data_IF_229710887191
#
_entry.id   IF_229710887191
#
_cell.length_a   1.000
_cell.length_b   1.000
_cell.length_c   1.000
_cell.angle_alpha   90.00
_cell.angle_beta   90.00
_cell.angle_gamma   90.00
#
_symmetry.space_group_name_H-M   'P 1'
#
loop_
_entity.id
_entity.type
_entity.pdbx_description
1 polymer ?
#
# COMPACT_ATOMS: atom_id res chain seq x y z
N UNK A 1 20.26 1.33 13.21
CA UNK A 1 19.51 -0.22 13.21
C UNK A 1 18.28 -0.43 12.68
N UNK A 2 17.97 -0.74 11.97
CA UNK A 2 16.70 -1.11 10.94
C UNK A 2 15.58 -1.13 12.59
N UNK A 3 14.04 -0.45 12.01
CA UNK A 3 13.19 -0.81 13.35
C UNK A 3 12.76 -2.23 13.14
N UNK A 4 12.41 -2.89 14.59
CA UNK A 4 12.24 -4.39 14.10
C UNK A 4 10.51 -4.38 13.46
N UNK A 5 9.73 -3.36 13.22
CA UNK A 5 8.93 -3.22 12.95
C UNK A 5 7.99 -3.27 11.55
N UNK A 6 9.59 -3.23 11.02
CA UNK A 6 9.64 -2.18 9.37
C UNK A 6 10.68 -3.63 9.10
N UNK A 7 10.25 -4.17 7.58
CA UNK A 7 11.24 -5.01 7.18
C UNK A 7 10.73 -5.48 5.35
N UNK A 8 12.08 -5.73 4.90
CA UNK A 8 11.66 -6.05 3.69
C UNK A 8 11.35 -6.98 3.25
N UNK A 9 10.20 -7.76 2.30
CA UNK A 9 10.20 -8.36 1.48
C UNK A 9 10.01 -8.74 0.03
N UNK A 10 10.02 -10.04 -0.01
CA UNK A 10 9.86 -10.32 -1.97
C UNK A 10 8.42 -11.31 -2.12
N UNK A 11 7.86 -11.46 -3.28
CA UNK A 11 6.81 -12.18 -3.46
C UNK A 11 7.05 -12.24 -5.41
N UNK A 12 6.98 -13.61 -5.87
CA UNK A 12 7.39 -14.34 -6.98
C UNK A 12 6.18 -13.71 -7.65
N UNK A 13 5.97 -13.66 -9.16
CA UNK A 13 4.78 -13.44 -10.02
C UNK A 13 3.64 -14.34 -9.72
N UNK A 14 2.30 -13.93 -9.47
CA UNK A 14 1.18 -14.41 -9.37
C UNK A 14 1.07 -14.92 -7.96
N UNK A 15 2.15 -14.75 -6.65
CA UNK A 15 1.80 -14.71 -5.32
C UNK A 15 0.52 -13.61 -4.70
N UNK A 16 0.05 -13.77 -3.91
CA UNK A 16 -0.59 -12.77 -2.93
C UNK A 16 -0.22 -11.87 -1.94
N UNK A 17 -0.02 -10.77 -2.23
CA UNK A 17 0.72 -10.12 -1.19
C UNK A 17 -0.49 -9.98 -0.16
N UNK A 18 -1.65 -9.78 -0.70
CA UNK A 18 -3.01 -9.57 -0.08
C UNK A 18 -4.42 -10.40 -0.29
N UNK A 19 -5.09 -11.55 0.45
CA UNK A 19 -5.86 -11.64 0.17
C UNK A 19 -7.25 -10.97 0.63
N UNK A 20 -8.05 -10.74 -0.46
CA UNK A 20 -9.45 -10.44 -0.15
C UNK A 20 -10.35 -11.34 1.14
N UNK A 21 -11.24 -10.40 1.59
CA UNK A 21 -11.21 -10.99 3.04
C UNK A 21 -10.26 -11.27 4.00
N UNK A 22 -9.28 -11.21 3.84
CA UNK A 22 -7.90 -11.61 4.86
C UNK A 22 -8.06 -10.27 5.65
N UNK A 23 -7.35 -10.58 7.36
CA UNK A 23 -6.77 -9.62 8.24
C UNK A 23 -5.65 -9.63 8.95
N UNK A 24 -4.53 -8.50 8.02
CA UNK A 24 -3.40 -9.01 8.84
C UNK A 24 -2.50 -7.98 9.94
N UNK A 25 -3.23 -7.03 9.55
CA UNK A 25 -2.60 -5.67 10.31
C UNK A 25 -1.66 -4.85 9.82
N UNK A 26 -1.14 -5.38 8.58
CA UNK A 26 0.34 -4.98 8.20
C UNK A 26 -0.37 -3.85 7.04
N UNK A 27 0.73 -3.33 7.10
CA UNK A 27 0.71 -2.26 5.71
C UNK A 27 1.87 -2.40 4.72
N UNK A 28 1.44 -2.62 3.23
CA UNK A 28 2.59 -2.63 2.50
C UNK A 28 2.62 -1.41 1.87
N UNK A 29 4.10 -1.50 1.37
CA UNK A 29 4.92 0.05 0.65
C UNK A 29 5.60 -0.42 -0.70
N UNK A 30 4.77 -0.52 -1.68
CA UNK A 30 5.64 -0.73 -2.98
C UNK A 30 6.84 0.05 -3.02
N UNK A 31 8.40 -1.36 -3.05
CA UNK A 31 9.19 -0.55 -3.82
C UNK A 31 9.68 -1.08 -5.00
N UNK A 32 9.07 -1.97 -5.56
CA UNK A 32 9.82 -2.44 -7.04
C UNK A 32 9.14 -3.32 -7.60
N UNK A 33 8.46 -3.09 -8.96
CA UNK A 33 7.31 -4.22 -9.46
C UNK A 33 5.91 -3.86 -9.42
N UNK A 34 4.98 -5.01 -10.10
CA UNK A 34 4.44 -4.40 -10.73
C UNK A 34 2.94 -5.63 -9.73
N UNK A 35 2.03 -4.70 -9.14
CA UNK A 35 0.56 -5.44 -8.10
C UNK A 35 -0.35 -5.41 -9.24
N UNK A 36 -1.30 -6.48 -9.26
CA UNK A 36 -2.67 -6.39 -9.61
C UNK A 36 -3.65 -6.46 -8.31
N UNK A 37 -4.36 -5.50 -8.73
CA UNK A 37 -5.96 -5.66 -7.63
C UNK A 37 -6.95 -6.22 -8.47
N UNK A 38 -7.27 -7.74 -7.24
CA UNK A 38 -8.81 -7.67 -8.21
C UNK A 38 -9.75 -8.34 -6.76
N UNK A 39 -10.62 -8.22 -7.46
CA UNK A 39 -11.73 -8.07 -6.84
C UNK A 39 -13.07 -8.39 -6.99
N UNK A 40 -13.29 -9.87 -6.66
CA UNK A 40 -14.23 -10.69 -7.00
C UNK A 40 -14.42 -11.39 -8.42
N UNK A 41 -12.44 -11.52 -8.32
CA UNK A 41 -12.08 -11.97 -9.67
C UNK A 41 -12.08 -11.43 -10.42
N UNK A 42 -12.05 -10.00 -10.55
CA UNK A 42 -12.48 -9.03 -11.49
C UNK A 42 -11.10 -8.45 -11.33
N UNK A 43 -10.04 -7.92 -12.74
CA UNK A 43 -8.97 -7.18 -12.68
C UNK A 43 -9.89 -5.54 -12.03
N UNK A 44 -9.18 -4.97 -11.16
CA UNK A 44 -9.58 -3.74 -10.32
C UNK A 44 -8.79 -2.52 -11.19
N UNK A 45 -7.23 -2.70 -10.87
CA UNK A 45 -6.38 -1.69 -11.32
C UNK A 45 -4.98 -2.56 -11.54
N UNK A 46 -3.76 -1.42 -11.56
CA UNK A 46 -2.54 -1.92 -11.68
C UNK A 46 -1.66 -1.13 -10.67
N UNK A 47 -0.79 -1.35 -9.68
CA UNK A 47 -0.04 -0.55 -8.94
C UNK A 47 1.04 -0.61 -9.55
N UNK A 48 1.89 -0.13 -9.83
CA UNK A 48 3.74 0.03 -10.44
C UNK A 48 4.42 1.63 -9.74
N UNK A 49 3.62 1.95 -9.02
CA UNK A 49 4.60 3.15 -9.01
C UNK A 49 5.06 3.55 -7.21
N UNK A 50 6.48 3.18 -7.15
CA UNK A 50 7.37 2.90 -6.01
C UNK A 50 6.99 4.19 -5.06
N UNK A 51 6.57 3.81 -3.78
CA UNK A 51 5.92 4.39 -2.71
C UNK A 51 4.65 4.21 -2.80
N UNK A 52 3.53 3.06 -3.16
CA UNK A 52 2.18 3.09 -3.48
C UNK A 52 2.20 1.94 -1.82
N UNK A 53 0.97 2.83 -1.32
CA UNK A 53 0.33 2.07 0.00
C UNK A 53 -0.27 1.03 -0.17
N UNK A 54 -0.30 -0.04 0.18
CA UNK A 54 -0.97 -1.11 -0.04
C UNK A 54 -1.90 -1.57 1.12
N UNK A 55 -2.67 -1.79 1.66
CA UNK A 55 -3.53 -1.94 2.31
C UNK A 55 -4.09 -1.26 3.72
N UNK A 56 -4.02 -0.22 3.52
CA UNK A 56 -4.15 0.86 4.02
C UNK A 56 -5.73 0.97 5.00
N UNK A 57 -6.89 0.78 3.99
CA UNK A 57 -8.12 0.53 4.49
C UNK A 57 -8.11 -0.22 5.07
N UNK A 58 -7.85 -1.61 5.20
CA UNK A 58 -7.82 -2.65 6.25
C UNK A 58 -7.59 -2.42 7.89
N UNK A 59 -6.20 -1.78 7.50
CA UNK A 59 -5.88 -1.05 9.11
C UNK A 59 -6.57 -0.08 9.18
N UNK A 60 -7.04 1.10 8.58
CA UNK A 60 -7.61 2.28 9.30
C UNK A 60 -9.00 2.11 9.51
N UNK A 61 -9.65 1.44 9.08
CA UNK A 61 -10.94 1.37 9.24
C UNK A 61 -11.50 0.07 9.88
N UNK A 62 -10.46 -0.50 10.20
CA UNK A 62 -10.60 -2.21 10.86
C UNK A 62 -11.92 -3.06 10.76
N UNK A 63 -11.36 -3.62 8.89
CA UNK A 63 -12.17 -4.05 8.12
C UNK A 63 -11.31 -5.11 7.45
N UNK A 64 -11.99 -6.40 6.94
CA UNK A 64 -11.70 -7.21 6.16
C UNK A 64 -10.64 -6.64 4.91
N UNK A 65 -9.60 -7.28 4.25
CA UNK A 65 -9.64 -6.54 2.94
C UNK A 65 -9.92 -6.79 1.80
N UNK A 66 -10.59 -5.55 1.06
CA UNK A 66 -11.98 -5.25 0.17
C UNK A 66 -11.94 -6.76 -1.34
N UNK A 67 -10.01 -6.20 -1.58
CA UNK A 67 -9.18 -7.00 -2.89
C UNK A 67 -8.59 -7.97 -2.47
N UNK A 68 -8.23 -8.88 -3.70
CA UNK A 68 -6.44 -9.07 -3.47
C UNK A 68 -5.96 -8.73 -4.36
N UNK A 69 -4.35 -8.39 -3.68
CA UNK A 69 -3.44 -7.69 -4.55
C UNK A 69 -2.12 -8.82 -4.69
N UNK A 70 -2.33 -9.44 -5.94
CA UNK A 70 -1.37 -10.33 -6.34
C UNK A 70 0.03 -9.35 -7.54
N UNK A 71 0.76 -10.13 -7.49
CA UNK A 71 2.06 -9.58 -8.30
C UNK A 71 2.24 -10.36 -9.58
N UNK A 72 2.01 -9.64 -10.45
CA UNK A 72 2.37 -9.45 -11.34
C UNK A 72 3.84 -10.09 -12.17
N UNK A 73 4.76 -9.14 -11.39
CA UNK A 73 6.25 -9.81 -11.77
C UNK A 73 6.59 -10.13 -10.36
N UNK A 74 8.11 -10.32 -9.76
CA UNK A 74 8.76 -10.51 -8.79
C UNK A 74 8.28 -8.82 -8.14
N UNK A 75 8.22 -8.52 -6.75
CA UNK A 75 7.86 -7.36 -6.33
C UNK A 75 8.97 -7.42 -4.86
N UNK A 76 8.94 -6.75 -4.73
CA UNK A 76 9.84 -6.44 -3.95
C UNK A 76 8.92 -5.11 -2.57
N UNK A 77 8.90 -5.10 -1.98
CA UNK A 77 8.37 -4.35 -0.41
C UNK A 77 8.64 -3.97 0.88
N UNK A 78 8.44 -3.01 1.13
CA UNK A 78 8.55 -3.09 2.83
C UNK A 78 6.88 -3.36 3.53
N UNK A 79 7.28 -4.33 4.61
CA UNK A 79 5.97 -4.49 5.39
C UNK A 79 6.29 -3.83 6.42
N UNK A 80 5.28 -3.29 7.15
CA UNK A 80 5.04 -2.62 8.34
C UNK A 80 4.15 -3.51 9.40
N UNK A 81 4.84 -4.51 10.22
CA UNK A 81 3.87 -4.86 11.31
C UNK A 81 3.70 -4.09 12.21
N UNK A 82 2.02 -4.37 12.49
CA UNK A 82 1.21 -4.00 13.67
C UNK A 82 0.95 -2.38 13.35
N UNK A 83 0.69 -2.21 12.02
CA UNK A 83 1.13 -1.14 11.22
C UNK A 83 -0.20 0.12 12.45
N UNK A 84 -1.34 -0.54 12.37
CA UNK A 84 -2.14 0.75 13.97
C UNK A 84 -1.32 1.40 14.50
N UNK A 85 -0.15 0.60 15.63
CA UNK A 85 0.78 0.78 16.47
C UNK A 85 1.47 1.72 15.93
N UNK A 86 2.43 1.10 15.35
CA UNK A 86 3.49 2.08 14.45
C UNK A 86 2.72 3.65 13.84
N UNK A 87 1.77 3.59 13.41
CA UNK A 87 1.02 4.89 12.88
C UNK A 87 0.75 5.76 14.12
N UNK A 88 0.52 5.36 14.95
CA UNK A 88 0.49 6.03 16.36
C UNK A 88 1.52 6.71 17.44
N UNK A 89 2.31 5.50 17.04
CA UNK A 89 4.16 6.07 17.49
C UNK A 89 4.37 6.97 16.57
N UNK A 90 3.95 7.42 15.20
CA UNK A 90 4.23 8.09 13.97
C UNK A 90 3.19 8.96 13.47
N UNK A 91 2.81 9.86 14.03
CA UNK A 91 1.66 11.16 13.57
C UNK A 91 2.08 11.76 12.66
N UNK A 92 3.82 11.48 12.30
CA UNK A 92 3.97 12.25 11.08
C UNK A 92 3.15 11.71 10.03
N UNK A 93 3.21 10.71 9.80
CA UNK A 93 3.13 9.41 8.96
C UNK A 93 1.79 9.51 8.76
N UNK A 94 1.08 8.97 9.92
CA UNK A 94 -0.30 9.18 9.61
C UNK A 94 -0.66 10.11 8.89
N UNK A 95 -0.04 11.96 9.41
CA UNK A 95 -0.90 13.05 8.47
C UNK A 95 -0.22 12.87 7.43
N UNK A 96 1.04 11.90 7.10
CA UNK A 96 0.92 12.03 5.59
C UNK A 96 -0.33 11.13 4.96
N UNK A 97 -0.63 10.30 4.96
CA UNK A 97 -1.35 9.17 4.77
C UNK A 97 -2.78 10.11 5.05
N UNK A 98 -3.13 10.75 5.85
CA UNK A 98 -4.24 11.19 5.92
C UNK A 98 -4.43 12.42 4.39
N UNK A 99 -3.36 13.11 4.39
CA UNK A 99 -3.48 14.18 3.33
C UNK A 99 -3.18 13.10 2.04
N UNK A 100 -2.93 12.15 1.76
CA UNK A 100 -2.74 11.64 0.48
C UNK A 100 -4.10 11.05 -0.37
N UNK A 101 -4.71 10.54 1.32
CA UNK A 101 -5.86 10.12 1.16
C UNK A 101 -7.39 11.24 1.15
N UNK A 102 -7.09 12.04 1.34
CA UNK A 102 -7.85 13.38 1.24
C UNK A 102 -7.74 13.92 -0.36
N UNK A 103 -6.14 13.85 -0.86
CA UNK A 103 -5.89 14.32 -2.28
C UNK A 103 -6.57 13.56 -2.87
N UNK A 104 -6.86 12.09 -2.74
CA UNK A 104 -7.30 10.94 -3.80
C UNK A 104 -8.71 11.20 -3.80
N UNK A 105 -9.96 11.78 -2.41
CA UNK A 105 -10.90 11.85 -1.92
C UNK A 105 -11.24 13.00 -3.22
N UNK A 106 -10.58 14.08 -3.51
CA UNK A 106 -10.76 15.31 -3.85
C UNK A 106 -10.65 14.84 -5.81
N UNK A 107 -9.27 14.04 -6.00
CA UNK A 107 -8.96 13.84 -7.13
C UNK A 107 -10.51 13.17 -7.83
N UNK A 108 -11.00 11.80 -7.11
CA UNK A 108 -12.57 11.17 -7.57
C UNK A 108 -13.18 12.17 -7.64
N UNK A 109 -13.53 13.18 -6.98
CA UNK A 109 -14.59 13.99 -7.21
C UNK A 109 -14.82 15.16 -7.79
N UNK A 110 -13.46 15.28 -8.66
CA UNK A 110 -13.12 15.55 -10.00
C UNK A 110 -13.21 14.50 -11.08
N UNK A 111 -13.06 13.70 -10.84
CA UNK A 111 -13.22 12.42 -11.73
C UNK A 111 -14.16 11.93 -12.48
N UNK A 112 -15.43 12.68 -11.96
CA UNK A 112 -17.01 11.65 -11.86
C UNK A 112 -17.34 11.86 -13.26
N UNK A 113 -16.34 12.56 -14.20
CA UNK A 113 -16.77 13.02 -15.31
C UNK A 113 -15.95 12.09 -16.68
N UNK A 114 -14.97 11.62 -15.96
CA UNK A 114 -13.79 10.95 -17.13
C UNK A 114 -13.64 9.59 -16.74
N UNK A 115 -12.08 8.89 -17.36
CA UNK A 115 -12.30 7.51 -16.63
C UNK A 115 -11.23 7.70 -15.72
N UNK A 116 -11.20 6.96 -14.64
CA UNK A 116 -10.32 6.57 -13.72
C UNK A 116 -8.98 6.04 -14.35
N UNK A 117 -7.99 6.67 -13.31
CA UNK A 117 -6.68 6.40 -14.23
C UNK A 117 -6.59 4.77 -13.75
N UNK A 118 -5.49 3.99 -14.22
CA UNK A 118 -5.10 3.14 -13.79
C UNK A 118 -4.63 2.85 -12.06
N UNK A 119 -3.67 3.54 -11.68
CA UNK A 119 -2.90 3.34 -10.85
C UNK A 119 -3.42 4.98 -9.97
N UNK A 120 -4.42 4.63 -8.91
CA UNK A 120 -5.23 5.82 -8.04
C UNK A 120 -4.75 5.25 -6.51
N UNK A 121 -3.80 4.35 -6.77
CA UNK A 121 -3.27 4.22 -4.90
C UNK A 121 -2.32 5.32 -4.51
N UNK A 122 -2.74 5.20 -3.01
CA UNK A 122 -1.97 6.13 -2.52
C UNK A 122 -0.55 6.26 -2.63
N UNK A 123 0.69 7.26 -3.03
CA UNK A 123 1.98 7.02 -3.09
C UNK A 123 2.32 8.18 -2.12
N UNK A 124 3.16 7.32 -1.36
CA UNK A 124 4.36 8.22 -0.64
C UNK A 124 5.03 9.13 -1.09
N UNK A 125 5.91 10.43 -1.41
CA UNK A 125 6.15 11.25 -1.85
C UNK A 125 8.17 10.12 -1.51
N UNK A 126 8.92 10.11 -2.54
CA UNK A 126 10.05 9.80 -2.75
C UNK A 126 11.03 10.33 -1.07
N UNK A 127 11.00 11.58 -1.04
CA UNK A 127 11.73 11.95 0.19
C UNK A 127 11.16 11.86 1.22
N UNK A 128 10.02 10.77 1.29
CA UNK A 128 9.91 10.82 2.67
C UNK A 128 10.19 9.14 3.11
N UNK A 129 10.07 8.17 1.93
CA UNK A 129 10.38 6.82 2.21
C UNK A 129 12.75 7.26 1.90
N UNK A 130 12.56 8.03 1.65
CA UNK A 130 14.57 7.98 1.74
C UNK A 130 15.12 8.34 3.45
N UNK A 131 14.38 8.29 4.04
CA UNK A 131 14.26 8.39 5.39
C UNK A 131 14.60 7.07 6.06
N UNK A 132 13.93 6.02 5.42
CA UNK A 132 13.54 4.68 5.73
C UNK A 132 15.30 4.08 6.01
N UNK A 133 15.48 3.00 6.83
CA UNK A 133 16.86 1.91 6.89
C UNK A 133 16.07 0.98 6.13
N UNK A 134 17.45 0.56 5.29
CA UNK A 134 16.92 -0.83 4.34
C UNK A 134 17.45 -1.76 5.89
N UNK A 135 16.24 -2.29 6.12
CA UNK A 135 16.68 -3.40 6.85
C UNK A 135 17.69 -4.70 6.76
N UNK A 136 18.23 -4.84 5.38
CA UNK A 136 19.14 -5.54 5.25
C UNK A 136 20.18 -5.39 4.87
N UNK A 137 20.58 -3.65 5.25
CA UNK A 137 21.95 -3.12 4.83
C UNK A 137 22.71 -3.49 6.63
#
# INVERSE_FOLDING_TARGET
MPDPWLRRDWIAPGMALIEQGGRTGQLYVLKEGQLEVVRDGKHVSTIKTPGAVVGEMSVLLDMPQTATVRAITEVEFFVIDNALAVLHGHPDWLLQIARLLAQRVNATTALLTRDKSEDDAIVLPQNFMSSWSDPTV
#
